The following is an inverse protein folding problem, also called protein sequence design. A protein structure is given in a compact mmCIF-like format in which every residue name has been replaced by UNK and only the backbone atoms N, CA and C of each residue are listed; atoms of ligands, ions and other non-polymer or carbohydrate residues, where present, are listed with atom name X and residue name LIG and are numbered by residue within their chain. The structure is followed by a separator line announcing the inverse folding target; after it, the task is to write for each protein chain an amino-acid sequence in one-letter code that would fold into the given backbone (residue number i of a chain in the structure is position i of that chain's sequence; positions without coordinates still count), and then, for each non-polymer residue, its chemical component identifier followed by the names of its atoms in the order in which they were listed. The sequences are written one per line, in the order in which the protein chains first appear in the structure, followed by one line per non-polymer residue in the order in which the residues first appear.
data_IF_312538737068
#
_entry.id   IF_312538737068
#
_cell.length_a   1.000
_cell.length_b   1.000
_cell.length_c   1.000
_cell.angle_alpha   90.00
_cell.angle_beta   90.00
_cell.angle_gamma   90.00
#
_symmetry.space_group_name_H-M   'P 1'
#
loop_
_entity.id
_entity.type
_entity.pdbx_description
1 polymer ?
#
# COMPACT_ATOMS: atom_id res chain seq x y z
N UNK A 1 -3.81 13.30 -16.24
CA UNK A 1 -3.09 13.99 -17.38
C UNK A 1 -1.47 14.03 -16.55
N UNK A 2 -0.86 13.43 -17.78
CA UNK A 2 0.50 12.85 -17.88
C UNK A 2 1.01 13.91 -18.18
N UNK A 3 2.11 14.58 -17.54
CA UNK A 3 2.92 15.76 -18.18
C UNK A 3 4.27 14.53 -18.86
N UNK A 4 4.11 15.11 -20.07
CA UNK A 4 5.25 13.80 -21.00
C UNK A 4 5.79 15.23 -21.48
N UNK A 5 7.35 15.09 -21.41
CA UNK A 5 8.54 15.94 -20.98
C UNK A 5 8.63 16.39 -23.13
N UNK A 6 8.28 17.86 -22.55
CA UNK A 6 8.13 18.10 -24.32
C UNK A 6 9.78 18.67 -24.54
N UNK A 7 10.28 18.25 -24.14
CA UNK A 7 12.02 19.18 -24.42
C UNK A 7 12.66 18.02 -25.19
N UNK A 8 13.46 18.62 -25.75
CA UNK A 8 14.44 18.34 -26.62
C UNK A 8 15.17 17.35 -25.43
N UNK A 9 15.69 16.43 -26.17
CA UNK A 9 16.63 15.29 -25.18
C UNK A 9 18.04 16.14 -24.86
N UNK A 10 18.18 15.62 -23.09
CA UNK A 10 19.09 16.80 -23.06
C UNK A 10 18.80 18.08 -22.08
N UNK A 11 17.73 18.57 -22.08
CA UNK A 11 17.12 19.24 -21.14
C UNK A 11 16.55 18.99 -20.02
N UNK A 12 16.89 19.21 -18.68
CA UNK A 12 15.58 18.82 -17.28
C UNK A 12 14.58 19.82 -17.64
N UNK A 13 13.36 19.33 -17.46
CA UNK A 13 12.72 20.43 -17.33
C UNK A 13 13.01 21.05 -15.82
N UNK A 14 13.17 22.68 -15.49
CA UNK A 14 13.34 22.92 -14.22
C UNK A 14 12.61 22.25 -13.15
N UNK A 15 12.79 22.06 -11.95
CA UNK A 15 12.06 21.40 -10.91
C UNK A 15 11.36 22.41 -10.25
N UNK A 16 11.57 23.79 -9.91
CA UNK A 16 10.47 24.92 -9.98
C UNK A 16 9.13 25.18 -10.48
N UNK A 17 9.55 24.58 -12.05
CA UNK A 17 7.93 24.86 -12.89
C UNK A 17 7.42 23.66 -12.80
N UNK A 18 7.41 22.88 -12.35
CA UNK A 18 6.62 21.71 -12.01
C UNK A 18 5.83 21.78 -11.15
N UNK A 19 6.39 22.66 -9.71
CA UNK A 19 5.12 22.76 -9.08
C UNK A 19 4.52 24.20 -9.23
N UNK A 20 5.04 25.05 -9.82
CA UNK A 20 4.27 26.24 -10.38
C UNK A 20 2.89 26.02 -11.60
N UNK A 21 3.49 25.26 -11.63
CA UNK A 21 2.30 24.41 -13.55
C UNK A 21 1.40 23.36 -12.29
N UNK A 22 1.73 22.85 -11.41
CA UNK A 22 0.71 22.50 -10.82
C UNK A 22 -0.41 23.22 -10.00
N UNK A 23 0.28 24.16 -9.02
CA UNK A 23 -0.55 25.27 -8.46
C UNK A 23 -1.41 25.72 -9.79
N UNK A 24 -0.32 26.64 -10.53
CA UNK A 24 -1.24 27.08 -12.03
C UNK A 24 -2.52 26.20 -12.06
N UNK A 25 -2.34 24.79 -12.53
CA UNK A 25 -3.75 24.21 -12.99
C UNK A 25 -4.75 23.62 -11.88
N UNK A 26 -4.40 24.04 -10.24
CA UNK A 26 -5.10 23.72 -9.23
C UNK A 26 -5.89 24.98 -9.53
N UNK A 27 -5.31 26.17 -9.50
CA UNK A 27 -5.84 27.44 -9.30
C UNK A 27 -7.08 28.08 -10.53
N UNK A 28 -6.26 27.26 -11.72
CA UNK A 28 -7.61 27.17 -12.96
C UNK A 28 -8.88 26.23 -12.77
N UNK A 29 -8.96 25.64 -11.66
CA UNK A 29 -10.41 24.47 -11.50
C UNK A 29 -11.21 25.49 -10.69
N UNK A 30 -12.89 25.19 -11.12
CA UNK A 30 -13.65 25.94 -10.67
C UNK A 30 -13.59 25.74 -9.06
N UNK A 31 -13.93 26.75 -8.52
CA UNK A 31 -15.09 27.00 -7.15
C UNK A 31 -16.05 25.88 -6.85
N UNK A 32 -15.86 24.74 -5.99
CA UNK A 32 -17.06 24.09 -5.50
C UNK A 32 -17.96 25.03 -4.65
N UNK A 33 -19.62 24.80 -5.34
CA UNK A 33 -20.02 25.97 -4.78
C UNK A 33 -20.63 25.44 -3.24
N UNK A 34 -20.22 23.87 -2.87
CA UNK A 34 -20.70 23.62 -1.62
C UNK A 34 -19.39 24.19 -0.83
N UNK A 35 -17.99 23.75 -0.97
CA UNK A 35 -17.47 24.34 0.42
C UNK A 35 -16.84 25.47 -0.34
N UNK A 36 -16.84 26.04 -1.28
CA UNK A 36 -16.26 27.84 -1.34
C UNK A 36 -14.77 27.29 -2.06
N UNK A 37 -14.50 26.65 -2.21
CA UNK A 37 -12.95 25.95 -2.55
C UNK A 37 -12.60 25.18 -3.63
N UNK A 38 -11.76 24.53 -4.03
CA UNK A 38 -11.33 23.90 -5.13
C UNK A 38 -11.06 22.72 -4.96
N UNK A 39 -11.89 21.71 -5.24
CA UNK A 39 -11.39 20.26 -5.24
C UNK A 39 -9.82 20.03 -5.40
N UNK A 40 -9.58 19.23 -4.42
CA UNK A 40 -8.10 18.95 -4.58
C UNK A 40 -7.50 18.15 -5.36
N UNK A 41 -6.33 18.46 -6.15
CA UNK A 41 -6.03 17.81 -7.17
C UNK A 41 -4.57 17.11 -6.39
N UNK A 42 -4.44 15.79 -7.11
CA UNK A 42 -4.09 15.27 -6.12
C UNK A 42 -2.85 14.43 -7.51
N UNK A 43 -1.22 14.37 -7.01
CA UNK A 43 0.05 14.04 -7.89
C UNK A 43 0.22 12.64 -7.35
N UNK A 44 0.73 12.26 -8.22
CA UNK A 44 1.68 11.57 -8.08
C UNK A 44 3.47 11.30 -8.55
N UNK A 45 4.65 11.27 -7.95
CA UNK A 45 5.50 11.57 -8.48
C UNK A 45 6.32 10.71 -8.42
N UNK A 46 6.63 9.50 -9.55
CA UNK A 46 7.16 8.42 -9.48
C UNK A 46 8.63 9.30 -9.80
N UNK A 47 9.41 9.99 -9.66
CA UNK A 47 10.82 10.56 -10.33
C UNK A 47 10.95 11.16 -8.39
N UNK A 48 12.44 12.16 -8.80
CA UNK A 48 13.09 12.54 -7.82
C UNK A 48 14.25 13.17 -8.35
N UNK A 49 14.50 14.67 -7.87
CA UNK A 49 15.82 15.05 -7.83
C UNK A 49 17.35 13.71 -7.69
N UNK A 50 18.20 14.12 -8.91
CA UNK A 50 19.43 12.99 -8.11
C UNK A 50 20.66 14.09 -8.64
N UNK A 51 21.69 13.79 -7.96
CA UNK A 51 22.62 14.19 -8.20
C UNK A 51 23.68 12.90 -8.60
N UNK A 52 24.23 13.10 -9.85
CA UNK A 52 25.39 12.01 -10.44
C UNK A 52 26.39 11.88 -9.56
N UNK A 53 26.80 10.68 -9.86
CA UNK A 53 28.31 10.45 -8.92
C UNK A 53 29.46 10.72 -9.88
N UNK A 54 29.17 10.89 -11.45
CA UNK A 54 30.16 11.14 -11.98
C UNK A 54 29.71 11.99 -13.45
N UNK A 55 30.55 12.39 -14.51
CA UNK A 55 30.22 12.33 -15.93
C UNK A 55 30.32 11.93 -16.49
N UNK A 56 30.87 10.70 -16.56
CA UNK A 56 30.78 9.82 -17.57
C UNK A 56 30.77 8.12 -16.96
N UNK A 57 29.26 8.64 -16.49
CA UNK A 57 28.76 6.78 -15.99
C UNK A 57 29.17 5.67 -14.75
N UNK A 58 30.15 6.52 -13.80
CA UNK A 58 30.45 5.94 -12.75
C UNK A 58 30.06 5.77 -11.81
N UNK A 59 30.08 4.90 -11.43
CA UNK A 59 29.01 4.52 -10.04
C UNK A 59 29.94 5.19 -9.26
N UNK A 60 29.58 5.57 -7.59
CA UNK A 60 30.35 6.20 -6.62
C UNK A 60 31.27 5.10 -6.13
N UNK A 61 32.46 4.98 -6.38
CA UNK A 61 33.50 4.10 -5.77
C UNK A 61 34.23 5.07 -3.99
N UNK A 62 34.80 3.77 -3.72
CA UNK A 62 35.75 4.47 -2.57
C UNK A 62 36.49 5.43 -2.68
N UNK A 63 37.44 5.25 -3.57
CA UNK A 63 38.07 6.49 -4.27
C UNK A 63 37.89 7.91 -4.59
N UNK A 64 36.86 7.51 -4.79
CA UNK A 64 36.34 9.38 -4.92
C UNK A 64 35.52 9.83 -3.83
N UNK A 65 35.19 9.07 -2.98
CA UNK A 65 34.64 9.79 -1.25
C UNK A 65 35.92 10.45 -0.67
N UNK A 66 36.08 11.70 -0.23
CA UNK A 66 37.34 12.34 0.48
C UNK A 66 37.03 12.61 1.74
N UNK A 67 35.66 12.75 1.80
CA UNK A 67 35.17 12.69 3.38
C UNK A 67 33.95 12.74 3.55
N UNK A 68 33.03 12.17 4.89
CA UNK A 68 32.20 11.87 5.71
C UNK A 68 32.16 13.02 6.58
N UNK A 69 31.43 13.80 6.59
CA UNK A 69 30.22 14.75 8.47
C UNK A 69 29.44 13.99 8.26
N UNK A 70 29.11 13.04 9.56
CA UNK A 70 28.50 12.57 10.31
C UNK A 70 28.55 12.82 11.56
N UNK A 71 27.09 13.73 12.17
CA UNK A 71 26.16 13.91 13.40
C UNK A 71 27.58 14.88 13.58
N UNK A 72 27.96 16.15 12.99
CA UNK A 72 29.12 17.25 13.42
C UNK A 72 30.71 16.86 12.99
N UNK A 73 30.86 15.29 13.34
CA UNK A 73 32.31 14.75 13.28
C UNK A 73 32.88 14.57 11.67
N UNK A 74 33.42 15.29 11.70
CA UNK A 74 34.16 14.93 10.02
C UNK A 74 35.22 13.85 10.12
N UNK A 75 34.70 12.74 9.19
CA UNK A 75 35.79 11.34 9.18
C UNK A 75 36.35 11.64 7.34
N UNK A 76 37.70 11.04 7.48
CA UNK A 76 38.45 10.99 6.29
C UNK A 76 39.68 10.15 6.52
N UNK A 77 40.51 9.47 5.45
CA UNK A 77 41.48 8.88 5.93
C UNK A 77 42.48 9.15 6.93
N UNK A 78 42.78 10.72 7.50
CA UNK A 78 43.26 11.12 8.88
C UNK A 78 42.71 10.85 9.61
N UNK A 79 41.77 10.35 9.86
CA UNK A 79 40.44 10.43 10.64
C UNK A 79 39.51 9.57 10.44
N UNK A 80 39.53 8.66 10.76
CA UNK A 80 38.56 7.06 10.50
C UNK A 80 37.74 7.00 11.14
N UNK A 81 36.89 6.62 10.58
CA UNK A 81 35.58 6.20 11.50
C UNK A 81 36.05 4.75 12.44
N UNK A 82 34.88 4.41 13.78
CA UNK A 82 34.98 3.25 14.07
C UNK A 82 36.09 1.97 13.55
N UNK A 83 35.10 1.62 12.29
CA UNK A 83 35.53 0.29 11.31
C UNK A 83 36.32 0.95 10.44
N UNK A 84 37.15 1.93 10.57
CA UNK A 84 38.21 2.09 10.14
C UNK A 84 38.27 3.03 8.45
N UNK A 85 38.80 3.59 7.59
CA UNK A 85 38.63 4.32 6.61
C UNK A 85 38.69 3.30 5.29
N UNK A 86 37.85 2.32 5.02
CA UNK A 86 37.37 1.45 4.20
C UNK A 86 36.02 1.31 3.26
N UNK A 87 36.15 0.81 2.32
CA UNK A 87 34.48 0.72 2.12
C UNK A 87 33.78 -0.05 2.85
N UNK A 88 33.71 -1.02 3.84
CA UNK A 88 33.23 -1.73 4.68
C UNK A 88 33.06 -1.03 5.73
N UNK A 89 33.94 -0.59 6.24
CA UNK A 89 33.67 0.57 7.62
C UNK A 89 33.09 1.72 6.89
N UNK A 90 33.65 2.27 6.14
CA UNK A 90 32.37 3.72 6.15
C UNK A 90 31.09 3.32 5.88
N UNK A 91 30.37 2.08 4.71
CA UNK A 91 29.21 1.77 5.03
C UNK A 91 28.56 1.20 6.16
N UNK A 92 29.88 0.53 7.17
CA UNK A 92 29.21 0.09 8.29
C UNK A 92 28.68 1.63 9.29
N UNK A 93 29.72 2.47 9.12
CA UNK A 93 30.01 3.76 10.13
C UNK A 93 28.59 4.56 10.16
N UNK A 94 28.49 5.10 8.52
CA UNK A 94 27.58 6.11 8.03
C UNK A 94 26.74 5.51 7.43
N UNK A 95 26.55 4.33 6.70
CA UNK A 95 25.34 4.13 5.85
C UNK A 95 25.90 4.62 4.53
N UNK A 96 26.70 5.01 4.08
CA UNK A 96 27.17 5.45 2.63
C UNK A 96 26.98 4.31 1.73
N UNK A 97 26.53 4.19 0.57
CA UNK A 97 26.49 3.53 -0.61
C UNK A 97 27.16 3.66 -1.86
N UNK A 98 28.02 3.03 -1.97
CA UNK A 98 28.86 2.48 -3.40
C UNK A 98 28.19 1.65 -4.12
N UNK A 99 29.25 1.94 -5.46
CA UNK A 99 28.15 1.61 -6.46
C UNK A 99 26.71 1.84 -6.91
N UNK A 100 26.37 3.10 -6.60
CA UNK A 100 25.35 3.58 -7.25
C UNK A 100 25.57 4.97 -8.03
N UNK A 101 24.87 5.09 -9.07
CA UNK A 101 25.01 6.15 -10.05
C UNK A 101 24.63 7.49 -9.52
N UNK A 102 23.75 7.29 -8.63
CA UNK A 102 22.82 8.57 -8.52
C UNK A 102 22.99 8.45 -6.48
N UNK A 103 22.67 9.94 -6.02
CA UNK A 103 22.32 10.28 -5.05
C UNK A 103 21.54 11.05 -5.02
N UNK A 104 20.05 10.70 -3.86
CA UNK A 104 19.11 12.11 -3.88
C UNK A 104 19.20 13.83 -3.55
N UNK A 105 18.90 14.18 -4.89
CA UNK A 105 19.16 15.61 -4.26
C UNK A 105 18.18 16.30 -3.73
N UNK A 106 18.40 16.77 -2.35
CA UNK A 106 17.86 17.75 -1.48
C UNK A 106 17.99 19.78 -2.40
N UNK A 107 16.87 19.92 -2.31
CA UNK A 107 17.10 21.94 -2.59
C UNK A 107 16.02 22.33 -1.84
N UNK A 108 16.44 23.11 -0.98
CA UNK A 108 15.20 24.30 0.00
C UNK A 108 14.40 24.95 -0.98
N UNK A 109 14.75 25.57 -1.90
CA UNK A 109 13.95 26.06 -3.11
C UNK A 109 12.93 25.28 -3.63
N UNK A 110 13.06 24.18 -3.89
CA UNK A 110 12.45 23.31 -4.80
C UNK A 110 11.03 23.19 -3.42
N UNK A 111 11.58 22.64 -2.15
CA UNK A 111 10.67 22.01 -1.02
C UNK A 111 9.61 22.89 -0.67
N UNK A 112 10.41 24.43 -0.83
CA UNK A 112 9.42 25.56 -0.90
C UNK A 112 8.27 25.65 -1.86
N UNK A 113 8.67 25.32 -3.06
CA UNK A 113 7.77 25.54 -4.00
C UNK A 113 6.74 24.55 -3.69
N UNK A 114 6.81 23.23 -3.29
CA UNK A 114 6.17 22.25 -2.99
C UNK A 114 5.48 22.03 -1.87
N UNK A 115 5.53 22.91 -0.81
CA UNK A 115 5.33 23.47 0.32
C UNK A 115 3.79 24.79 -0.13
N UNK A 116 4.36 25.51 -0.96
CA UNK A 116 3.37 26.70 -1.11
C UNK A 116 2.57 25.71 -2.60
N UNK A 117 2.55 24.49 -3.03
CA UNK A 117 1.47 23.76 -3.26
C UNK A 117 0.58 23.03 -2.71
N UNK A 118 1.01 22.66 -1.88
CA UNK A 118 0.58 22.14 -0.96
C UNK A 118 -0.90 22.70 0.36
N UNK A 119 -0.38 23.88 0.31
CA UNK A 119 -0.96 25.24 1.23
C UNK A 119 -1.78 25.59 0.24
N UNK A 120 -1.84 25.72 -1.38
CA UNK A 120 -2.67 25.67 -2.05
C UNK A 120 -4.06 24.61 -2.34
N UNK A 121 -3.82 23.57 -1.65
CA UNK A 121 -4.94 22.14 -1.63
C UNK A 121 -3.98 21.18 -2.84
N UNK A 122 -2.90 21.25 -3.30
CA UNK A 122 -2.53 20.12 -4.03
C UNK A 122 -2.07 18.83 -3.46
N UNK A 123 -2.33 17.73 -3.18
CA UNK A 123 -1.80 16.87 -2.29
C UNK A 123 -0.30 16.11 -2.99
N UNK A 124 0.50 15.96 -2.65
CA UNK A 124 1.74 15.73 -3.19
C UNK A 124 1.94 14.32 -2.69
N UNK A 125 2.16 13.33 -3.47
CA UNK A 125 2.87 11.86 -2.95
C UNK A 125 3.95 11.32 -3.97
N UNK A 126 5.04 10.97 -3.22
CA UNK A 126 6.21 10.89 -3.91
C UNK A 126 6.71 9.34 -3.94
N UNK A 127 7.31 8.59 -4.67
CA UNK A 127 8.43 7.56 -4.38
C UNK A 127 9.97 7.94 -3.28
N UNK A 128 9.96 6.37 -2.50
CA UNK A 128 10.92 7.28 -1.72
C UNK A 128 12.37 6.99 -2.42
N UNK A 129 12.57 6.19 -3.51
CA UNK A 129 14.04 5.87 -4.41
C UNK A 129 14.22 4.36 -4.37
N UNK A 130 14.90 4.05 -5.06
CA UNK A 130 15.31 2.31 -5.19
C UNK A 130 16.75 1.93 -5.33
N UNK A 131 17.38 2.59 -4.10
CA UNK A 131 18.88 2.91 -4.09
C UNK A 131 19.19 2.08 -2.57
N UNK A 132 18.26 1.73 -1.40
CA UNK A 132 18.53 1.11 -0.47
C UNK A 132 18.99 2.41 0.61
N UNK A 133 18.61 3.47 0.53
CA UNK A 133 19.56 4.59 1.35
C UNK A 133 18.48 5.06 2.42
N UNK A 134 19.22 5.45 3.55
CA UNK A 134 18.26 5.69 4.43
C UNK A 134 17.90 7.29 4.41
N UNK A 135 16.82 7.64 4.80
CA UNK A 135 15.87 8.95 4.64
C UNK A 135 16.03 9.04 6.29
N UNK A 136 16.51 10.54 7.05
CA UNK A 136 16.80 10.76 8.02
C UNK A 136 15.54 11.70 8.42
N UNK A 137 15.08 11.70 9.52
CA UNK A 137 14.09 12.69 10.29
C UNK A 137 14.40 14.26 10.37
N UNK A 138 14.11 15.46 9.55
CA UNK A 138 14.48 16.71 9.62
C UNK A 138 15.31 16.99 11.17
N UNK A 139 14.21 16.66 12.22
CA UNK A 139 15.05 16.87 14.24
C UNK A 139 15.83 15.66 14.11
N UNK A 140 16.30 14.51 13.60
CA UNK A 140 17.05 13.48 13.53
C UNK A 140 18.70 14.41 13.88
N UNK A 141 19.58 13.10 14.13
CA UNK A 141 20.67 13.39 14.45
C UNK A 141 21.45 12.98 12.83
N UNK A 142 20.88 12.78 12.36
CA UNK A 142 21.63 12.34 10.80
C UNK A 142 21.11 13.43 9.34
N UNK A 143 19.87 14.34 9.75
CA UNK A 143 19.64 15.30 9.08
C UNK A 143 20.72 15.93 8.42
N UNK A 144 22.09 16.63 8.79
CA UNK A 144 22.83 17.28 8.91
C UNK A 144 24.45 16.34 8.30
N UNK A 145 24.22 15.06 8.05
CA UNK A 145 24.96 14.08 7.14
C UNK A 145 25.81 14.42 5.80
N UNK A 146 26.49 15.25 5.59
CA UNK A 146 27.03 15.16 3.89
C UNK A 146 28.34 14.03 3.95
N UNK A 147 28.24 13.95 2.49
CA UNK A 147 29.32 13.68 1.53
C UNK A 147 30.12 14.70 0.73
N UNK A 148 31.28 14.23 0.84
CA UNK A 148 32.31 15.25 -0.22
C UNK A 148 33.17 14.08 -1.26
N UNK A 149 32.87 14.48 -2.30
CA UNK A 149 32.94 13.63 -3.27
C UNK A 149 33.72 14.71 -4.58
N UNK A 150 34.85 13.48 -5.01
CA UNK A 150 36.00 14.25 -5.95
C UNK A 150 35.26 14.55 -7.04
N UNK A 151 34.85 15.33 -7.67
CA UNK A 151 34.71 15.71 -8.79
C UNK A 151 33.21 16.47 -8.96
N UNK A 152 32.04 15.84 -7.68
CA UNK A 152 30.88 16.33 -7.89
C UNK A 152 30.93 17.72 -6.73
N UNK A 153 31.26 17.33 -5.73
CA UNK A 153 31.14 18.29 -4.10
C UNK A 153 30.59 17.44 -3.12
N UNK A 154 30.13 18.57 -2.54
CA UNK A 154 29.61 18.37 -0.67
C UNK A 154 28.06 18.69 -1.08
N UNK A 155 27.45 17.36 -0.34
CA UNK A 155 25.65 17.03 -0.54
C UNK A 155 25.28 16.40 0.98
N UNK A 156 24.26 16.69 1.13
CA UNK A 156 23.22 15.94 1.97
C UNK A 156 23.13 14.51 1.52
N UNK A 157 23.00 13.37 1.78
CA UNK A 157 23.15 12.17 1.76
C UNK A 157 21.89 11.23 2.20
N UNK A 158 21.61 12.29 3.17
CA UNK A 158 20.55 11.28 4.05
C UNK A 158 18.94 12.13 4.20
N UNK A 159 19.02 12.92 3.73
CA UNK A 159 17.99 13.97 3.05
C UNK A 159 16.53 13.59 2.09
N UNK A 160 16.54 12.91 1.75
CA UNK A 160 15.79 12.47 0.30
C UNK A 160 16.07 13.43 -0.40
N UNK A 161 15.75 13.37 -1.53
CA UNK A 161 15.65 14.27 -3.19
C UNK A 161 14.39 14.73 -3.52
N UNK A 162 14.08 16.05 -3.50
CA UNK A 162 13.04 16.38 -4.10
C UNK A 162 12.27 15.56 -5.32
N UNK A 163 10.37 15.15 -4.91
CA UNK A 163 9.67 15.95 -4.35
C UNK A 163 9.27 15.30 -2.41
N UNK A 164 10.88 13.80 -2.48
CA UNK A 164 10.18 12.73 -1.75
C UNK A 164 11.30 13.20 0.04
N UNK A 165 11.93 14.81 0.34
CA UNK A 165 12.43 15.18 1.05
C UNK A 165 11.12 15.20 2.12
N UNK A 166 11.62 14.95 3.52
CA UNK A 166 10.95 14.50 4.19
C UNK A 166 10.19 16.11 4.90
N UNK A 167 10.68 17.33 4.39
CA UNK A 167 11.00 18.51 5.26
C UNK A 167 10.34 19.13 3.64
N UNK A 168 9.34 18.62 2.81
CA UNK A 168 8.88 19.32 2.11
C UNK A 168 7.20 19.22 2.11
N UNK A 169 7.07 17.85 2.77
CA UNK A 169 5.71 17.98 3.68
C UNK A 169 5.31 17.02 2.17
N UNK A 170 6.00 16.65 1.30
CA UNK A 170 5.01 15.59 0.32
C UNK A 170 5.09 14.29 1.53
N UNK A 171 3.48 12.98 0.67
CA UNK A 171 4.04 11.62 1.36
C UNK A 171 4.77 10.98 0.82
N UNK A 172 5.64 10.37 1.47
CA UNK A 172 6.74 9.17 1.26
C UNK A 172 6.68 7.82 1.47
N UNK A 173 6.43 7.17 -0.07
CA UNK A 173 5.98 5.75 -0.49
C UNK A 173 7.10 4.81 -0.40
N UNK A 174 7.17 4.01 0.90
CA UNK A 174 8.34 3.02 0.51
C UNK A 174 7.51 1.42 -0.37
N UNK A 175 8.59 0.86 -1.27
CA UNK A 175 8.00 -0.24 -1.63
C UNK A 175 7.94 -1.71 -0.40
N UNK A 176 6.63 -2.14 -0.81
CA UNK A 176 7.06 -3.71 -0.45
C UNK A 176 7.47 -5.08 -1.01
N UNK A 177 7.82 -5.67 -0.40
CA UNK A 177 8.39 -7.18 -1.06
C UNK A 177 7.15 -7.73 -2.22
N UNK A 178 7.13 -8.81 -2.94
CA UNK A 178 6.38 -9.27 -3.52
C UNK A 178 5.76 -10.36 -2.54
N UNK A 179 6.84 -11.08 -2.08
CA UNK A 179 6.55 -12.45 -1.38
C UNK A 179 6.34 -12.38 -0.15
N UNK A 180 4.72 -12.81 0.08
CA UNK A 180 3.81 -12.06 1.24
C UNK A 180 3.91 -12.68 2.93
N UNK A 181 5.47 -11.98 3.17
CA UNK A 181 5.70 -12.12 4.16
C UNK A 181 5.83 -10.44 4.76
N UNK A 182 5.05 -9.41 3.97
CA UNK A 182 5.67 -8.34 4.57
C UNK A 182 6.39 -7.39 4.56
N UNK A 183 7.59 -8.13 3.94
CA UNK A 183 8.84 -7.54 3.91
C UNK A 183 9.24 -6.46 3.05
N UNK A 184 9.65 -4.83 3.45
CA UNK A 184 9.67 -3.61 2.60
C UNK A 184 10.91 -4.53 1.06
N UNK A 185 10.91 -3.86 -0.01
CA UNK A 185 11.63 -4.44 -1.17
C UNK A 185 13.05 -4.11 -0.98
N UNK A 186 14.15 -4.96 -1.49
CA UNK A 186 15.41 -4.20 -1.01
C UNK A 186 15.46 -3.35 -1.13
N UNK A 187 15.34 -3.07 -2.48
CA UNK A 187 15.74 -1.77 -3.03
C UNK A 187 15.43 -0.48 -2.25
N UNK A 188 14.03 -0.81 -1.61
CA UNK A 188 13.52 0.75 -1.41
C UNK A 188 14.63 1.27 -0.84
N UNK A 189 14.22 3.11 -0.40
CA UNK A 189 14.50 3.66 -0.11
C UNK A 189 14.36 3.99 1.49
N UNK A 190 14.48 4.31 2.85
CA UNK A 190 14.28 3.35 4.10
C UNK A 190 14.51 4.88 5.30
N UNK A 191 13.91 4.67 6.26
CA UNK A 191 14.39 5.36 7.15
C UNK A 191 13.29 5.85 7.96
N UNK A 192 13.42 7.58 8.91
CA UNK A 192 12.19 7.71 9.44
C UNK A 192 11.02 9.05 8.80
N UNK A 193 12.00 9.09 7.66
CA UNK A 193 11.16 9.93 6.32
C UNK A 193 10.36 9.32 5.69
N UNK A 194 10.28 8.10 6.09
CA UNK A 194 9.00 7.13 4.91
C UNK A 194 7.48 7.44 5.85
N UNK A 195 6.91 7.68 5.05
CA UNK A 195 5.05 7.76 5.56
C UNK A 195 4.52 6.52 5.56
N UNK A 196 4.52 5.66 4.45
CA UNK A 196 3.51 4.43 4.18
C UNK A 196 4.43 3.88 3.43
N UNK A 197 4.44 2.30 3.69
CA UNK A 197 4.49 1.45 2.59
C UNK A 197 3.96 0.41 1.89
N UNK A 198 4.08 0.42 0.14
CA UNK A 198 2.70 -0.03 -0.51
C UNK A 198 3.46 -0.93 -1.29
N UNK A 199 2.31 -2.03 -1.92
CA UNK A 199 3.03 -3.15 -2.74
C UNK A 199 4.39 -2.62 -3.82
N UNK A 200 5.56 -2.73 -4.61
CA UNK A 200 6.49 -1.99 -5.48
C UNK A 200 6.85 -2.86 -5.74
N UNK A 201 6.74 -4.29 -5.73
CA UNK A 201 7.97 -5.31 -6.18
C UNK A 201 6.58 -6.33 -7.40
N UNK A 202 7.43 -6.78 -8.10
CA UNK A 202 6.52 -7.47 -9.68
C UNK A 202 4.95 -6.71 -9.73
N UNK A 203 4.88 -5.27 -10.12
CA UNK A 203 3.45 -4.82 -9.50
C UNK A 203 3.29 -4.96 -11.76
N UNK A 204 1.68 -5.77 -11.59
CA UNK A 204 1.53 -6.06 -12.99
C UNK A 204 0.93 -4.80 -13.47
N UNK A 205 1.32 -3.79 -14.99
CA UNK A 205 0.54 -2.64 -15.45
C UNK A 205 0.78 -2.64 -16.85
N UNK A 206 -0.30 -1.79 -17.05
CA UNK A 206 0.04 -1.48 -18.72
C UNK A 206 0.95 -1.03 -19.01
N UNK A 207 1.41 -1.11 -20.42
CA UNK A 207 3.20 -1.10 -20.48
C UNK A 207 2.82 -1.05 -22.47
N UNK A 208 3.90 -0.10 -22.63
CA UNK A 208 3.69 0.15 -24.46
C UNK A 208 4.43 -0.55 -24.71
N UNK A 209 4.09 -0.69 -25.96
CA UNK A 209 4.71 -1.64 -27.46
C UNK A 209 5.99 -1.03 -27.84
N UNK A 210 6.82 -0.09 -26.66
CA UNK A 210 7.84 0.09 -27.18
C UNK A 210 8.81 -1.38 -27.69
N UNK A 211 9.53 -1.66 -28.15
CA UNK A 211 10.77 -2.56 -28.56
C UNK A 211 11.94 -2.79 -27.51
N UNK A 212 11.94 -3.50 -27.43
CA UNK A 212 13.29 -3.64 -26.39
C UNK A 212 13.43 -4.27 -25.00
N UNK A 213 12.42 -4.72 -24.51
CA UNK A 213 12.54 -5.97 -22.94
C UNK A 213 12.63 -7.05 -23.88
N UNK A 214 13.16 -8.30 -23.70
CA UNK A 214 12.97 -9.28 -24.47
C UNK A 214 12.44 -10.39 -23.43
N UNK A 215 11.76 -9.82 -22.86
CA UNK A 215 10.75 -10.28 -21.30
C UNK A 215 9.05 -10.46 -21.74
N UNK A 216 8.55 -11.73 -21.55
CA UNK A 216 7.26 -12.10 -21.61
C UNK A 216 6.23 -11.27 -21.24
N UNK A 217 6.11 -10.84 -21.89
CA UNK A 217 4.62 -10.03 -22.11
C UNK A 217 3.26 -10.37 -21.86
N UNK A 218 2.49 -9.94 -20.88
CA UNK A 218 1.02 -10.70 -21.11
C UNK A 218 0.85 -9.87 -22.18
N UNK A 219 -0.31 -10.90 -23.09
CA UNK A 219 -0.91 -9.68 -24.11
C UNK A 219 -2.86 -10.26 -23.61
N UNK A 220 -3.38 -8.87 -23.73
CA UNK A 220 -4.74 -9.31 -23.69
C UNK A 220 -5.27 -8.64 -25.13
N UNK A 221 -5.53 -9.74 -25.60
CA UNK A 221 -6.24 -9.13 -27.04
C UNK A 221 -4.82 -8.81 -28.03
N UNK A 222 -4.94 -8.11 -28.99
CA UNK A 222 -3.54 -7.78 -30.07
C UNK A 222 -2.98 -6.94 -29.92
N UNK A 223 -3.07 -6.01 -28.94
CA UNK A 223 -2.54 -4.71 -28.72
C UNK A 223 -2.64 -3.66 -27.49
N UNK A 224 -3.01 -4.61 -26.80
CA UNK A 224 -2.87 -4.89 -24.83
C UNK A 224 -1.65 -5.39 -24.14
N UNK A 225 -0.77 -4.67 -23.88
CA UNK A 225 0.44 -5.29 -23.22
C UNK A 225 0.48 -4.69 -21.85
N UNK A 226 0.64 -6.00 -20.88
CA UNK A 226 0.97 -5.81 -19.44
C UNK A 226 2.16 -6.14 -19.38
N UNK A 227 3.41 -5.43 -18.01
CA UNK A 227 4.01 -6.45 -18.14
C UNK A 227 4.62 -5.87 -15.99
N UNK A 228 5.37 -6.65 -15.48
CA UNK A 228 5.49 -6.39 -14.17
C UNK A 228 6.62 -6.04 -13.90
N UNK A 229 6.81 -4.90 -13.36
CA UNK A 229 8.13 -3.96 -13.37
C UNK A 229 7.80 -3.78 -11.38
N UNK A 230 8.78 -3.55 -11.02
CA UNK A 230 9.78 -3.37 -9.47
C UNK A 230 10.12 -2.12 -9.46
N UNK A 231 9.61 -1.28 -8.52
CA UNK A 231 10.24 0.11 -7.75
C UNK A 231 9.15 1.25 -6.83
N UNK A 232 9.67 2.08 -6.10
CA UNK A 232 8.76 2.65 -5.09
C UNK A 232 8.16 3.64 -6.32
N UNK A 233 8.55 3.52 -7.53
CA UNK A 233 7.60 4.06 -8.68
C UNK A 233 6.09 3.56 -8.90
N UNK A 234 6.08 2.50 -8.57
CA UNK A 234 4.79 1.71 -8.51
C UNK A 234 4.10 1.59 -7.12
N UNK A 235 4.95 1.75 -6.36
CA UNK A 235 4.10 1.79 -4.77
C UNK A 235 2.96 3.26 -4.55
N UNK A 236 4.07 4.43 -5.03
CA UNK A 236 3.31 5.69 -4.70
C UNK A 236 1.94 5.57 -5.61
N UNK A 237 1.56 5.21 -6.70
CA UNK A 237 0.59 5.92 -7.90
C UNK A 237 -0.33 4.65 -6.51
N UNK A 238 -0.01 3.95 -6.14
CA UNK A 238 -1.05 2.98 -5.47
C UNK A 238 -1.63 3.80 -3.70
N UNK A 239 -0.92 4.45 -3.54
CA UNK A 239 -1.09 5.19 -2.32
C UNK A 239 -2.26 6.72 -3.16
N UNK A 240 -1.48 6.85 -4.21
CA UNK A 240 -2.57 8.64 -5.07
C UNK A 240 -3.51 7.81 -5.18
N UNK A 241 -3.73 6.63 -5.48
CA UNK A 241 -5.12 6.04 -6.00
C UNK A 241 -6.23 6.24 -4.64
N UNK A 242 -5.93 5.16 -3.54
CA UNK A 242 -6.44 5.18 -2.59
C UNK A 242 -7.29 6.47 -1.84
N UNK A 243 -6.32 7.63 -1.67
CA UNK A 243 -6.03 8.86 -1.56
C UNK A 243 -7.22 10.11 -2.58
N UNK A 244 -6.78 9.75 -3.79
CA UNK A 244 -7.75 10.02 -4.77
C UNK A 244 -9.58 9.51 -4.16
N UNK A 245 -9.68 8.16 -4.26
CA UNK A 245 -10.81 7.72 -3.28
C UNK A 245 -11.79 8.13 -2.43
N UNK A 246 -10.59 8.15 -1.65
CA UNK A 246 -11.16 9.21 -0.30
C UNK A 246 -11.35 10.65 -0.46
N UNK A 247 -10.72 10.95 -1.32
CA UNK A 247 -10.75 12.65 -1.40
C UNK A 247 -12.46 12.94 -2.29
N UNK A 248 -12.65 11.90 -3.08
CA UNK A 248 -13.80 11.57 -4.06
C UNK A 248 -14.91 11.61 -3.25
N UNK A 249 -15.28 11.63 -1.56
CA UNK A 249 -16.57 11.28 -0.89
C UNK A 249 -16.15 12.34 0.31
N UNK A 250 -15.45 13.28 -0.01
CA UNK A 250 -15.21 14.88 0.60
C UNK A 250 -15.45 15.88 0.66
N UNK A 251 -16.45 16.67 0.74
CA UNK A 251 -16.17 17.99 0.65
C UNK A 251 -15.10 18.99 0.54
N UNK A 252 -13.55 19.11 1.62
CA UNK A 252 -12.82 19.23 1.62
C UNK A 252 -11.73 18.15 2.01
N UNK A 253 -10.83 18.03 0.98
CA UNK A 253 -9.37 16.88 1.64
C UNK A 253 -8.10 17.48 1.18
N UNK A 254 -7.58 17.57 2.46
CA UNK A 254 -6.31 18.33 2.21
C UNK A 254 -4.91 17.43 2.59
N UNK A 255 -3.52 17.80 2.31
CA UNK A 255 -2.47 16.90 2.38
C UNK A 255 -2.49 16.19 4.12
N UNK A 256 -2.72 17.38 4.95
CA UNK A 256 -3.06 16.39 6.21
C UNK A 256 -3.97 15.62 6.03
N UNK A 257 -4.77 15.84 5.54
CA UNK A 257 -6.26 14.38 5.83
C UNK A 257 -6.16 13.21 4.96
N UNK A 258 -4.89 13.60 4.28
CA UNK A 258 -4.13 12.67 3.17
C UNK A 258 -3.49 11.79 4.62
N UNK A 259 -2.25 12.15 5.32
CA UNK A 259 -2.02 11.94 6.14
C UNK A 259 -1.85 11.37 7.48
N UNK A 260 -3.12 12.11 7.84
CA UNK A 260 -4.02 11.70 8.77
C UNK A 260 -4.78 10.52 8.57
N UNK A 261 -4.93 9.84 7.32
CA UNK A 261 -6.04 8.61 6.83
C UNK A 261 -4.32 7.64 7.05
N UNK A 262 -3.32 7.63 6.85
CA UNK A 262 -2.36 6.68 6.09
C UNK A 262 -2.19 6.29 7.73
N UNK A 263 -1.67 7.68 8.36
CA UNK A 263 -1.56 7.01 9.82
C UNK A 263 -2.74 6.02 10.71
N UNK A 264 -3.72 6.37 10.50
CA UNK A 264 -5.07 5.96 11.18
C UNK A 264 -5.42 4.65 10.49
N UNK A 265 -5.42 4.53 9.52
CA UNK A 265 -5.76 3.39 8.69
C UNK A 265 -4.85 2.15 8.10
N UNK A 266 -3.51 2.61 8.24
CA UNK A 266 -2.75 1.89 7.91
C UNK A 266 -2.43 0.55 8.40
N UNK A 267 -2.09 -0.72 8.32
CA UNK A 267 -1.59 -1.66 9.12
C UNK A 267 -0.29 -1.51 9.60
N UNK A 268 -0.15 -1.74 11.19
CA UNK A 268 0.75 -1.49 11.62
C UNK A 268 1.45 -3.05 12.32
N UNK A 269 2.67 -2.68 12.31
CA UNK A 269 3.59 -3.89 13.31
C UNK A 269 3.46 -4.84 12.72
N UNK A 270 3.15 -5.53 11.49
CA UNK A 270 3.18 -6.84 10.81
C UNK A 270 4.34 -6.76 9.62
N UNK A 271 4.89 -5.40 9.09
CA UNK A 271 5.94 -5.90 8.42
C UNK A 271 7.14 -6.28 9.02
N UNK A 272 7.71 -7.15 8.33
CA UNK A 272 9.28 -8.20 7.96
C UNK A 272 9.90 -7.41 7.47
N UNK A 273 11.37 -7.57 7.97
CA UNK A 273 12.31 -7.10 7.12
C UNK A 273 13.38 -8.00 6.64
N UNK A 274 13.70 -7.75 5.20
CA UNK A 274 14.75 -8.75 4.35
C UNK A 274 15.51 -9.09 5.24
N UNK A 275 16.26 -10.63 5.67
CA UNK A 275 17.43 -10.56 6.08
C UNK A 275 18.49 -11.32 5.25
N UNK A 276 18.31 -11.40 3.99
CA UNK A 276 18.95 -12.26 3.13
C UNK A 276 20.20 -11.68 3.21
N UNK A 277 20.77 -10.46 3.48
CA UNK A 277 22.37 -9.88 3.61
C UNK A 277 22.61 -9.01 4.73
N UNK A 278 22.30 -10.41 5.77
CA UNK A 278 22.47 -10.02 6.93
C UNK A 278 22.34 -8.48 8.01
N UNK A 279 21.66 -9.00 8.64
CA UNK A 279 21.19 -7.82 10.40
C UNK A 279 19.85 -7.32 9.73
N UNK A 280 19.26 -7.68 8.67
CA UNK A 280 18.13 -6.69 8.62
C UNK A 280 16.03 -7.12 9.46
N UNK A 281 16.67 -8.24 10.93
CA UNK A 281 15.79 -8.50 10.97
C UNK A 281 15.72 -7.91 12.84
N UNK A 282 16.74 -6.82 12.81
CA UNK A 282 16.75 -6.19 13.66
C UNK A 282 16.15 -4.45 13.75
N UNK A 283 15.23 -4.19 14.73
CA UNK A 283 14.66 -3.03 14.26
C UNK A 283 15.33 -1.89 14.31
N UNK A 284 16.84 -1.81 14.24
CA UNK A 284 17.65 -0.83 14.02
C UNK A 284 18.08 -0.55 12.27
N UNK A 285 17.45 -1.68 11.73
CA UNK A 285 17.63 -2.07 10.51
C UNK A 285 16.44 -1.13 9.33
N UNK A 286 15.71 -1.04 10.07
CA UNK A 286 14.77 -0.15 9.80
C UNK A 286 14.89 1.41 9.41
N UNK A 287 15.65 1.67 10.14
CA UNK A 287 16.97 2.95 10.23
C UNK A 287 15.67 4.07 11.00
N UNK A 288 14.62 3.11 11.73
CA UNK A 288 13.65 3.82 12.16
C UNK A 288 12.23 4.29 10.80
N UNK A 289 12.38 3.29 9.82
CA UNK A 289 10.69 3.33 9.13
C UNK A 289 9.75 2.89 9.69
N UNK A 290 8.43 3.82 10.05
CA UNK A 290 7.59 3.30 10.27
C UNK A 290 6.83 2.07 10.37
N UNK A 291 6.91 0.82 10.74
CA UNK A 291 6.11 -0.21 10.79
C UNK A 291 4.75 -0.13 10.10
N UNK A 292 4.59 0.37 9.00
CA UNK A 292 3.27 0.78 8.50
C UNK A 292 3.09 0.14 6.51
N UNK A 293 1.97 -0.26 7.20
CA UNK A 293 2.17 -0.73 5.07
C UNK A 293 0.10 0.11 5.24
N UNK A 294 -0.14 0.62 3.41
CA UNK A 294 -1.14 1.00 3.03
C UNK A 294 -2.47 -0.20 3.18
N UNK A 295 -3.15 -0.53 4.13
CA UNK A 295 -4.46 -0.97 4.04
C UNK A 295 -5.52 -0.31 3.35
N UNK A 296 -6.15 -0.48 1.97
CA UNK A 296 -7.05 -0.18 0.84
C UNK A 296 -7.99 -1.13 1.61
N UNK A 297 -8.90 0.12 2.77
CA UNK A 297 -9.81 -0.40 3.27
C UNK A 297 -10.96 0.29 2.61
N UNK A 298 -12.08 -0.69 1.47
CA UNK A 298 -12.88 -0.34 0.97
C UNK A 298 -13.68 0.83 1.67
N UNK A 299 -13.38 1.86 1.05
CA UNK A 299 -14.63 2.99 1.86
C UNK A 299 -16.33 2.47 1.16
N UNK A 300 -17.21 1.31 1.83
CA UNK A 300 -18.03 1.49 1.94
C UNK A 300 -18.50 2.99 1.66
N UNK A 301 -19.53 3.45 0.81
CA UNK A 301 -20.44 3.97 1.08
C UNK A 301 -21.21 3.61 2.04
N UNK A 302 -21.61 4.61 3.20
CA UNK A 302 -23.05 4.43 3.75
C UNK A 302 -24.13 4.05 2.85
N UNK A 303 -24.56 3.22 3.65
CA UNK A 303 -25.66 2.56 3.06
C UNK A 303 -26.84 3.98 3.25
N UNK A 304 -26.74 4.35 2.06
CA UNK A 304 -27.85 5.52 1.56
C UNK A 304 -27.20 6.52 0.61
N UNK A 305 -25.99 6.70 0.41
CA UNK A 305 -24.99 7.60 -0.37
C UNK A 305 -25.44 6.90 -2.30
N UNK A 306 -26.60 6.55 -2.29
CA UNK A 306 -26.52 6.53 -3.71
C UNK A 306 -26.24 7.58 -4.98
N UNK A 307 -24.70 7.61 -5.12
CA UNK A 307 -24.27 8.58 -6.12
C UNK A 307 -24.92 8.97 -7.13
N UNK A 308 -25.49 10.19 -6.99
CA UNK A 308 -26.57 10.88 -8.08
C UNK A 308 -25.87 11.15 -9.42
N UNK A 309 -25.69 10.56 -10.38
CA UNK A 309 -24.90 10.35 -11.47
C UNK A 309 -25.39 11.95 -12.27
N UNK A 310 -24.13 12.69 -11.95
CA UNK A 310 -24.65 14.02 -12.38
C UNK A 310 -23.48 14.15 -13.06
N UNK A 311 -23.55 13.76 -14.48
CA UNK A 311 -23.29 13.62 -16.01
C UNK A 311 -22.54 14.95 -16.56
N UNK A 312 -21.09 15.43 -16.48
CA UNK A 312 -20.75 16.79 -16.83
C UNK A 312 -20.12 16.38 -17.70
N UNK A 313 -20.82 16.99 -19.13
CA UNK A 313 -20.07 17.56 -20.28
C UNK A 313 -18.85 18.15 -20.12
N UNK A 314 -18.03 17.80 -20.53
CA UNK A 314 -16.38 18.51 -21.58
C UNK A 314 -16.76 18.45 -23.02
N UNK A 315 -16.57 19.79 -23.32
CA UNK A 315 -16.41 20.07 -25.12
C UNK A 315 -18.05 19.28 -25.66
N UNK A 316 -19.10 19.33 -25.04
CA UNK A 316 -19.94 18.82 -26.17
C UNK A 316 -20.34 17.68 -26.67
N UNK A 317 -19.28 16.87 -25.98
CA UNK A 317 -19.07 15.41 -26.59
C UNK A 317 -19.17 14.70 -25.24
N UNK A 318 -20.60 13.60 -25.50
CA UNK A 318 -20.92 12.72 -24.72
C UNK A 318 -20.31 11.43 -25.09
N UNK A 319 -19.12 11.21 -24.25
CA UNK A 319 -18.32 9.95 -23.97
C UNK A 319 -19.72 8.90 -23.41
N UNK A 320 -19.48 7.81 -24.48
CA UNK A 320 -20.37 6.65 -23.35
C UNK A 320 -19.37 6.14 -22.24
N UNK A 321 -19.50 6.24 -21.19
CA UNK A 321 -19.37 6.06 -19.92
C UNK A 321 -19.57 4.50 -19.80
N UNK A 322 -18.40 3.65 -20.54
CA UNK A 322 -18.30 2.15 -20.05
C UNK A 322 -18.00 2.66 -18.50
N UNK A 323 -18.94 2.46 -17.76
CA UNK A 323 -19.19 2.04 -16.46
C UNK A 323 -18.10 0.91 -16.03
N UNK A 324 -17.20 1.07 -15.79
CA UNK A 324 -16.56 0.21 -14.56
C UNK A 324 -16.83 0.22 -14.00
N UNK A 325 -17.72 -0.23 -13.37
CA UNK A 325 -18.73 -0.71 -12.23
C UNK A 325 -17.40 -1.63 -11.63
N UNK A 326 -16.70 -0.85 -10.94
CA UNK A 326 -16.28 -1.68 -9.42
C UNK A 326 -17.30 -1.94 -8.59
N UNK A 327 -17.79 -3.00 -9.15
CA UNK A 327 -18.76 -3.37 -8.29
C UNK A 327 -18.06 -3.94 -6.55
N UNK A 328 -18.22 -3.11 -5.90
CA UNK A 328 -17.34 -3.34 -4.78
C UNK A 328 -18.54 -3.29 -3.65
N UNK A 329 -19.64 -3.76 -4.52
CA UNK A 329 -20.77 -4.58 -3.63
C UNK A 329 -19.94 -6.06 -4.12
N UNK A 330 -19.00 -6.78 -3.44
CA UNK A 330 -19.05 -7.92 -3.56
C UNK A 330 -20.81 -8.76 -3.22
N UNK A 331 -21.44 -9.09 -4.61
CA UNK A 331 -22.75 -9.16 -4.73
C UNK A 331 -23.11 -10.54 -3.02
N UNK A 332 -24.00 -10.19 -2.10
CA UNK A 332 -23.75 -11.01 -1.66
C UNK A 332 -24.01 -12.56 -1.77
N UNK A 333 -23.32 -13.34 -1.98
CA UNK A 333 -22.93 -14.82 -2.07
C UNK A 333 -24.03 -15.46 -0.89
N UNK A 334 -24.70 -16.48 -1.70
CA UNK A 334 -25.55 -17.86 -1.23
C UNK A 334 -24.61 -18.58 -0.69
N UNK A 335 -24.32 -19.63 -0.03
CA UNK A 335 -23.62 -20.44 -0.13
C UNK A 335 -24.16 -21.98 0.38
N UNK A 336 -24.49 -22.71 -0.44
CA UNK A 336 -25.53 -23.96 0.32
C UNK A 336 -24.89 -25.26 0.54
N UNK A 337 -24.99 -25.66 1.75
CA UNK A 337 -24.44 -27.14 2.35
C UNK A 337 -25.40 -28.11 2.42
N UNK A 338 -25.35 -29.14 2.25
CA UNK A 338 -25.77 -30.36 2.77
C UNK A 338 -25.36 -30.80 3.85
N UNK A 339 -26.02 -31.34 4.90
CA UNK A 339 -25.00 -31.34 6.44
C UNK A 339 -25.59 -32.77 7.02
N UNK A 340 -24.68 -33.78 7.45
CA UNK A 340 -25.67 -35.13 7.44
C UNK A 340 -24.71 -35.38 9.09
N UNK A 341 -25.68 -36.24 9.62
CA UNK A 341 -25.03 -36.51 11.16
C UNK A 341 -24.50 -37.97 11.10
N UNK A 342 -23.05 -38.32 10.38
CA UNK A 342 -22.66 -39.95 10.24
C UNK A 342 -22.26 -40.66 11.57
N UNK A 343 -22.17 -39.83 12.48
CA UNK A 343 -21.95 -40.14 13.89
C UNK A 343 -21.84 -39.39 15.28
N UNK A 344 -22.03 -39.79 16.16
CA UNK A 344 -22.05 -38.63 17.38
C UNK A 344 -20.89 -37.77 17.37
N UNK A 345 -19.66 -37.84 16.92
CA UNK A 345 -18.52 -37.12 16.47
C UNK A 345 -18.58 -35.71 15.94
N UNK A 346 -18.92 -35.81 14.46
CA UNK A 346 -19.19 -35.36 13.27
C UNK A 346 -19.88 -35.13 12.39
N UNK A 347 -20.31 -33.77 12.08
CA UNK A 347 -21.35 -33.55 11.15
C UNK A 347 -20.41 -33.45 9.89
N UNK A 348 -21.04 -34.20 8.65
CA UNK A 348 -20.65 -34.42 6.93
C UNK A 348 -21.11 -33.21 6.26
N UNK A 349 -20.11 -32.52 5.60
CA UNK A 349 -20.49 -31.21 4.84
C UNK A 349 -20.32 -31.64 3.77
N UNK A 350 -21.33 -31.21 2.15
CA UNK A 350 -20.85 -31.24 1.14
C UNK A 350 -21.96 -30.04 0.50
N UNK A 351 -20.92 -29.27 -0.35
CA UNK A 351 -21.03 -28.20 -0.68
C UNK A 351 -20.04 -27.02 -1.00
N UNK A 352 -19.62 -25.72 -1.72
CA UNK A 352 -19.09 -25.14 -2.04
C UNK A 352 -19.42 -23.30 -0.80
N UNK A 353 -17.92 -22.92 -0.35
CA UNK A 353 -17.86 -21.61 -0.29
C UNK A 353 -16.68 -21.02 -0.68
N UNK A 354 -16.23 -19.76 0.10
CA UNK A 354 -14.96 -18.89 -0.68
C UNK A 354 -13.72 -19.48 -0.43
N UNK A 355 -13.65 -20.66 0.47
CA UNK A 355 -12.18 -21.38 0.62
C UNK A 355 -12.31 -22.71 -0.83
N UNK A 356 -12.95 -23.22 -0.94
CA UNK A 356 -13.40 -23.91 -1.98
C UNK A 356 -14.38 -25.25 -2.00
N UNK A 357 -14.64 -26.05 -2.70
CA UNK A 357 -16.07 -27.75 -1.91
C UNK A 357 -15.09 -28.57 -1.18
N UNK A 358 -16.33 -28.48 -0.63
CA UNK A 358 -16.22 -30.02 0.22
C UNK A 358 -17.53 -30.91 -0.36
N UNK A 359 -16.71 -32.13 0.07
CA UNK A 359 -17.71 -33.59 -0.69
C UNK A 359 -17.44 -34.77 0.76
N UNK A 360 -18.17 -34.78 1.65
CA UNK A 360 -18.74 -35.60 2.29
C UNK A 360 -17.90 -35.50 3.72
N UNK A 361 -17.29 -33.69 3.67
CA UNK A 361 -15.95 -33.35 4.73
C UNK A 361 -16.58 -33.19 6.17
N UNK A 362 -15.62 -34.09 6.81
CA UNK A 362 -15.81 -33.90 8.41
C UNK A 362 -15.45 -32.73 9.14
N UNK A 363 -16.70 -31.94 9.80
CA UNK A 363 -16.80 -30.71 10.16
C UNK A 363 -15.74 -29.86 9.91
N UNK A 364 -15.81 -29.07 8.36
CA UNK A 364 -14.54 -28.47 7.51
C UNK A 364 -15.10 -27.47 8.40
N UNK A 365 -13.48 -26.22 8.28
CA UNK A 365 -14.11 -25.05 8.39
C UNK A 365 -14.51 -24.73 7.08
N UNK A 366 -15.51 -23.17 7.28
CA UNK A 366 -15.98 -22.61 6.18
C UNK A 366 -15.99 -21.19 6.50
N UNK A 367 -16.06 -20.48 5.09
CA UNK A 367 -15.38 -19.46 5.34
C UNK A 367 -16.54 -18.61 4.10
N UNK A 368 -16.82 -17.05 4.66
CA UNK A 368 -17.88 -16.25 3.59
C UNK A 368 -17.08 -14.98 4.12
N UNK A 369 -17.71 -13.96 3.30
CA UNK A 369 -17.79 -12.65 4.11
C UNK A 369 -18.97 -12.10 4.69
N UNK A 370 -18.66 -11.04 5.73
CA UNK A 370 -19.66 -10.27 6.20
C UNK A 370 -20.92 -9.84 5.06
N UNK A 371 -22.42 -10.39 5.08
CA UNK A 371 -23.24 -9.69 4.05
C UNK A 371 -23.58 -10.65 3.23
N UNK A 372 -22.48 -11.95 3.40
CA UNK A 372 -23.16 -13.14 2.67
C UNK A 372 -24.44 -14.43 3.54
N UNK A 373 -24.84 -14.69 3.05
CA UNK A 373 -25.79 -15.83 3.24
C UNK A 373 -25.37 -17.40 3.03
N UNK A 374 -25.36 -17.99 4.59
CA UNK A 374 -25.51 -18.84 4.61
C UNK A 374 -26.36 -20.10 4.69
N UNK A 375 -26.65 -21.32 3.78
CA UNK A 375 -28.20 -21.92 3.91
C UNK A 375 -27.47 -23.58 4.23
N UNK A 376 -28.02 -24.16 5.30
CA UNK A 376 -27.40 -25.30 5.34
C UNK A 376 -28.67 -26.34 5.60
N UNK A 377 -28.77 -27.39 4.66
CA UNK A 377 -29.26 -28.08 4.53
C UNK A 377 -29.02 -29.64 5.36
N UNK A 378 -30.07 -29.69 6.28
CA UNK A 378 -29.72 -30.17 7.39
C UNK A 378 -30.34 -32.02 7.24
N UNK A 379 -29.93 -32.69 7.03
CA UNK A 379 -30.45 -34.12 7.30
C UNK A 379 -29.88 -34.67 8.49
N UNK A 380 -29.91 -34.33 9.86
CA UNK A 380 -29.07 -35.30 10.74
C UNK A 380 -29.71 -35.65 12.18
N UNK A 381 -30.57 -36.30 11.84
CA UNK A 381 -31.44 -36.93 12.70
C UNK A 381 -30.79 -37.14 14.25
N UNK A 382 -31.21 -36.65 15.50
CA UNK A 382 -30.36 -36.96 16.74
C UNK A 382 -29.81 -35.72 16.92
N UNK A 383 -29.22 -35.03 16.24
CA UNK A 383 -28.16 -33.80 16.17
C UNK A 383 -28.55 -32.71 15.85
N UNK A 384 -29.52 -32.02 16.74
CA UNK A 384 -30.04 -29.97 16.36
C UNK A 384 -28.79 -29.86 16.36
N UNK A 385 -28.67 -28.71 15.04
CA UNK A 385 -28.04 -28.05 14.28
C UNK A 385 -28.03 -26.37 14.88
N UNK A 386 -26.76 -26.37 15.48
CA UNK A 386 -27.03 -24.43 16.22
C UNK A 386 -25.66 -23.52 15.29
N UNK A 387 -25.88 -22.35 15.18
CA UNK A 387 -24.77 -21.56 14.87
C UNK A 387 -24.80 -20.83 16.30
N UNK A 388 -23.35 -21.30 16.54
CA UNK A 388 -22.78 -20.25 17.80
C UNK A 388 -21.89 -19.21 18.12
N UNK A 389 -21.28 -18.59 18.90
CA UNK A 389 -20.43 -17.44 19.11
C UNK A 389 -19.54 -18.50 19.72
N UNK A 390 -19.49 -19.78 20.05
CA UNK A 390 -18.20 -20.64 20.86
C UNK A 390 -18.84 -21.94 20.73
N UNK A 391 -18.22 -22.46 20.62
CA UNK A 391 -18.38 -24.13 20.49
C UNK A 391 -18.68 -25.05 22.08
N UNK A 392 -19.62 -24.36 22.18
CA UNK A 392 -20.45 -25.20 23.74
C UNK A 392 -21.75 -26.18 23.16
N UNK A 393 -21.96 -27.08 24.12
CA UNK A 393 -23.39 -27.98 23.79
C UNK A 393 -24.70 -27.17 24.61
N UNK A 394 -25.95 -27.53 24.59
CA UNK A 394 -26.54 -26.81 24.83
C UNK A 394 -27.10 -26.17 23.92
N UNK A 395 -28.31 -25.35 24.37
CA UNK A 395 -28.58 -23.92 23.66
C UNK A 395 -28.09 -22.49 23.83
N UNK A 396 -27.06 -22.48 24.64
CA UNK A 396 -26.04 -21.05 25.20
C UNK A 396 -25.14 -21.02 23.72
N UNK A 397 -25.05 -19.21 23.94
CA UNK A 397 -24.07 -18.67 22.97
C UNK A 397 -24.47 -18.84 20.92
N UNK A 398 -25.75 -19.41 21.13
CA UNK A 398 -26.49 -18.96 19.74
C UNK A 398 -26.18 -17.83 19.45
N UNK A 399 -26.03 -17.54 17.98
CA UNK A 399 -26.56 -16.46 16.85
C UNK A 399 -27.77 -16.37 16.87
N UNK A 400 -28.46 -15.06 17.05
CA UNK A 400 -29.71 -15.04 17.17
C UNK A 400 -30.32 -13.99 15.36
N UNK A 401 -29.15 -12.70 16.02
CA UNK A 401 -29.05 -12.19 14.40
C UNK A 401 -29.17 -13.01 12.87
N UNK A 402 -29.88 -12.79 12.10
CA UNK A 402 -29.79 -13.39 11.24
C UNK A 402 -29.86 -14.31 11.21
N UNK A 403 -30.44 -15.29 11.95
CA UNK A 403 -30.39 -17.05 12.00
C UNK A 403 -31.61 -17.47 12.20
N UNK A 404 -32.02 -18.69 10.63
CA UNK A 404 -33.59 -19.10 11.01
C UNK A 404 -32.92 -20.57 11.02
N UNK A 405 -34.58 -21.37 11.45
CA UNK A 405 -34.42 -22.81 11.36
C UNK A 405 -33.44 -23.17 12.29
N UNK A 406 -32.71 -22.65 13.65
CA UNK A 406 -31.61 -22.77 14.35
C UNK A 406 -31.92 -24.16 15.08
N UNK A 407 -31.26 -25.33 15.46
CA UNK A 407 -31.53 -26.22 15.99
C UNK A 407 -32.58 -27.74 15.66
N UNK A 408 -32.48 -27.42 14.33
CA UNK A 408 -33.46 -28.34 13.45
C UNK A 408 -32.34 -29.46 12.89
N UNK A 409 -33.16 -31.34 12.92
CA UNK A 409 -32.24 -32.37 12.90
C UNK A 409 -32.62 -32.67 11.40
N UNK A 410 -33.88 -31.79 10.86
CA UNK A 410 -33.85 -32.34 9.53
C UNK A 410 -35.46 -30.75 8.90
N UNK A 411 -34.70 -30.38 7.75
CA UNK A 411 -34.59 -29.35 7.57
C UNK A 411 -33.62 -28.12 6.88
N UNK A 412 -33.75 -26.77 6.95
CA UNK A 412 -33.27 -25.55 6.53
C UNK A 412 -32.95 -24.50 7.73
N UNK A 413 -31.37 -24.58 7.92
CA UNK A 413 -30.96 -23.71 8.64
C UNK A 413 -30.49 -22.25 7.97
N UNK A 414 -30.68 -21.42 8.24
CA UNK A 414 -30.15 -20.09 7.33
C UNK A 414 -29.54 -18.82 7.89
N UNK A 415 -28.56 -18.45 7.74
CA UNK A 415 -27.85 -17.47 8.50
C UNK A 415 -27.54 -16.09 7.57
N UNK A 416 -28.01 -15.31 7.61
CA UNK A 416 -27.92 -14.04 6.56
C UNK A 416 -26.91 -13.18 7.79
N UNK A 417 -25.60 -13.43 7.53
CA UNK A 417 -24.68 -12.52 7.74
C UNK A 417 -24.61 -10.76 7.70
N UNK A 418 -25.63 -10.59 7.36
CA UNK A 418 -25.73 -8.77 7.36
C UNK A 418 -25.62 -8.55 8.64
N UNK A 419 -25.03 -7.46 8.61
CA UNK A 419 -24.12 -7.01 10.18
C UNK A 419 -23.55 -7.55 11.18
N UNK A 420 -23.23 -8.38 10.68
CA UNK A 420 -22.54 -9.35 11.55
C UNK A 420 -20.75 -9.12 11.69
N UNK A 421 -20.63 -9.15 12.79
CA UNK A 421 -19.11 -8.53 12.99
C UNK A 421 -17.79 -9.98 12.33
N UNK A 422 -17.10 -9.54 11.86
CA UNK A 422 -16.11 -10.65 11.80
C UNK A 422 -15.28 -10.81 12.45
N UNK A 423 -14.73 -12.90 12.44
CA UNK A 423 -14.24 -13.56 13.62
C UNK A 423 -15.19 -14.60 13.16
N UNK A 424 -14.54 -15.87 13.92
CA UNK A 424 -14.22 -17.10 14.34
C UNK A 424 -15.81 -17.33 14.53
N UNK A 425 -16.85 -18.04 13.90
CA UNK A 425 -18.35 -18.71 14.83
C UNK A 425 -17.87 -20.38 14.73
N UNK A 426 -19.18 -20.86 15.22
CA UNK A 426 -19.28 -22.08 15.00
C UNK A 426 -20.91 -22.97 14.48
N UNK A 427 -20.78 -23.73 14.34
CA UNK A 427 -21.59 -24.83 13.33
C UNK A 427 -21.64 -25.81 14.46
N UNK A 428 -22.22 -26.70 15.70
CA UNK A 428 -22.39 -27.51 16.44
C UNK A 428 -23.66 -28.42 16.52
N UNK A 429 -23.57 -29.45 17.13
CA UNK A 429 -24.57 -30.44 17.26
C UNK A 429 -24.74 -30.08 19.05
N UNK A 430 -26.00 -29.83 19.41
CA UNK A 430 -26.63 -29.32 20.68
C UNK A 430 -26.05 -30.71 21.85
N UNK A 431 -25.80 -31.69 21.56
CA UNK A 431 -25.86 -32.98 22.75
C UNK A 431 -23.99 -33.39 22.60
N UNK A 432 -23.63 -33.20 21.38
CA UNK A 432 -22.52 -33.71 21.13
C UNK A 432 -21.47 -32.63 21.42
N UNK A 433 -20.66 -32.45 22.27
CA UNK A 433 -19.20 -31.18 22.07
C UNK A 433 -17.94 -31.34 20.92
N UNK A 434 -17.81 -32.54 20.52
CA UNK A 434 -17.18 -33.19 19.71
C UNK A 434 -17.50 -32.79 18.14
N UNK A 435 -18.37 -32.94 17.96
CA UNK A 435 -19.43 -32.96 16.67
C UNK A 435 -19.78 -31.16 16.42
N UNK A 436 -18.54 -30.36 16.00
CA UNK A 436 -18.56 -28.97 15.03
C UNK A 436 -18.05 -29.03 14.35
N UNK A 437 -18.07 -27.64 13.44
CA UNK A 437 -16.95 -26.83 13.08
C UNK A 437 -16.73 -25.67 13.21
N UNK A 438 -16.03 -24.38 12.49
CA UNK A 438 -15.74 -23.09 11.89
C UNK A 438 -16.35 -22.74 11.37
N UNK A 439 -16.95 -21.29 11.61
CA UNK A 439 -17.44 -20.86 10.63
C UNK A 439 -16.57 -19.56 10.41
N UNK A 440 -15.56 -18.95 9.36
CA UNK A 440 -14.54 -17.44 9.70
C UNK A 440 -15.54 -16.53 8.46
N UNK A 441 -15.57 -15.51 9.24
CA UNK A 441 -16.20 -14.63 8.63
C UNK A 441 -15.54 -13.28 8.37
N UNK A 442 -15.11 -13.12 7.27
CA UNK A 442 -14.04 -11.93 6.70
C UNK A 442 -14.57 -10.62 6.22
#
# INVERSE_FOLDING_TARGET
MAITDPWPSGQQFPALLIFDYLRAFHQSKPINSTTGKRNPTITNHSYGGVIPMSTDTELLTFADLTQVNYQGVTYNSGNPGPSGWTEAGVTTDFGVRFGVDVYPAWSSAVNADIQDAIDDGVIIIGAAGNDNLLFADPSGANWNNTLTVSGVGTFYYMRGGWPNSPDSGSINVGAMSFEGDFRRAVFTNFGPAIDVFAPGENILSAYGNQGGLNDTKYTLGSANYFYPISGTSMASPQVAGVIACLASGKDRFTQDDAIGYIQQNSKTGDMTFDVSGGGFNDPSARGGSPNRYLLAKNPRPEAGQLATTVGKRFNGQTFPRRRIVFSGAVASQTYTFSVTGPSNSNYAVTGTDASGTFNNALDPQLQCSAGDTLVFNVNALGHPFWIKTAATTGTGNQVTQGVTGAGTQSGTVTWDTTGITPGTYYYICQFHSLMYGEIVIS
#
